data_IF_052115111896
#
_entry.id   IF_052115111896
#
_cell.length_a   1.000
_cell.length_b   1.000
_cell.length_c   1.000
_cell.angle_alpha   90.00
_cell.angle_beta   90.00
_cell.angle_gamma   90.00
#
_symmetry.space_group_name_H-M   'P 1'
#
loop_
_entity.id
_entity.type
_entity.pdbx_description
1 polymer ?
#
# COMPACT_ATOMS: atom_id res chain seq x y z
N UNK A 1 -38.52 -3.37 -0.03
CA UNK A 1 -38.44 -4.00 1.13
C UNK A 1 -38.13 -3.26 2.49
N UNK A 2 -38.33 -2.75 3.56
CA UNK A 2 -38.13 -1.60 4.72
C UNK A 2 -37.22 -3.05 5.12
N UNK A 3 -35.86 -2.57 5.24
CA UNK A 3 -34.78 -3.68 6.68
C UNK A 3 -35.51 -3.17 7.84
N UNK A 4 -36.48 -3.39 8.26
CA UNK A 4 -36.60 -3.02 9.73
C UNK A 4 -36.36 -4.47 10.62
N UNK A 5 -35.07 -4.55 10.63
CA UNK A 5 -34.82 -5.71 11.55
C UNK A 5 -33.81 -5.00 12.38
N UNK A 6 -33.45 -4.40 12.89
CA UNK A 6 -32.59 -3.64 14.50
C UNK A 6 -31.93 -4.41 14.67
N UNK A 7 -32.30 -6.11 14.55
CA UNK A 7 -31.60 -6.66 15.53
C UNK A 7 -30.42 -7.32 14.45
N UNK A 8 -31.11 -7.50 13.46
CA UNK A 8 -30.63 -8.33 12.17
C UNK A 8 -28.90 -7.44 12.15
N UNK A 9 -29.13 -6.60 11.51
CA UNK A 9 -27.87 -5.12 11.09
C UNK A 9 -27.41 -5.62 12.10
N UNK A 10 -26.61 -5.49 13.10
CA UNK A 10 -26.11 -6.05 14.43
C UNK A 10 -25.54 -7.51 13.97
N UNK A 11 -26.29 -8.44 13.49
CA UNK A 11 -25.54 -9.57 13.24
C UNK A 11 -24.97 -9.89 12.17
N UNK A 12 -25.84 -8.83 10.84
CA UNK A 12 -24.63 -8.84 10.10
C UNK A 12 -23.21 -8.23 10.25
N UNK A 13 -23.41 -6.88 10.36
CA UNK A 13 -22.14 -6.45 11.20
C UNK A 13 -21.08 -7.08 12.34
N UNK A 14 -21.32 -7.82 13.42
CA UNK A 14 -20.76 -9.12 13.82
C UNK A 14 -19.93 -9.89 13.07
N UNK A 15 -20.85 -10.47 11.90
CA UNK A 15 -20.31 -11.40 11.60
C UNK A 15 -19.35 -10.85 9.51
N UNK A 16 -19.45 -9.39 9.64
CA UNK A 16 -18.41 -9.21 9.25
C UNK A 16 -17.50 -8.69 9.82
N UNK A 17 -17.60 -8.22 10.54
CA UNK A 17 -16.02 -8.09 11.88
C UNK A 17 -15.27 -8.97 11.96
N UNK A 18 -15.99 -10.49 11.98
CA UNK A 18 -15.71 -12.19 11.91
C UNK A 18 -15.23 -12.24 10.90
N UNK A 19 -15.36 -11.73 9.82
CA UNK A 19 -15.17 -12.09 8.55
C UNK A 19 -15.92 -13.68 8.49
N UNK A 20 -17.24 -13.82 8.57
CA UNK A 20 -17.98 -14.97 8.38
C UNK A 20 -18.95 -14.70 7.32
N UNK A 21 -18.89 -13.39 7.33
CA UNK A 21 -19.77 -13.07 5.98
C UNK A 21 -19.48 -12.40 4.70
N UNK A 22 -19.71 -12.40 3.88
CA UNK A 22 -18.75 -11.27 2.52
C UNK A 22 -20.32 -11.13 1.32
N UNK A 23 -20.64 -10.02 1.45
CA UNK A 23 -21.82 -9.29 0.83
C UNK A 23 -21.56 -9.31 -0.53
N UNK A 24 -22.38 -9.68 -1.44
CA UNK A 24 -22.17 -9.42 -3.02
C UNK A 24 -23.56 -8.75 -3.08
N UNK A 25 -23.32 -7.29 -4.00
CA UNK A 25 -23.86 -6.40 -5.15
C UNK A 25 -24.33 -6.57 -6.30
N UNK A 26 -24.53 -6.69 -7.45
CA UNK A 26 -25.33 -6.70 -8.33
C UNK A 26 -25.39 -4.69 -8.38
N UNK A 27 -24.58 -4.20 -8.93
CA UNK A 27 -24.76 -3.24 -9.52
C UNK A 27 -23.82 -2.52 -11.15
N UNK A 28 -24.39 -1.46 -11.38
CA UNK A 28 -23.58 -1.17 -12.94
C UNK A 28 -23.35 0.18 -12.63
N UNK A 29 -21.82 0.56 -12.41
CA UNK A 29 -21.29 1.89 -12.43
C UNK A 29 -21.82 2.74 -12.98
N UNK A 30 -21.71 2.68 -14.68
CA UNK A 30 -22.10 3.28 -15.82
C UNK A 30 -23.26 3.81 -16.03
N UNK A 31 -24.68 2.84 -15.64
CA UNK A 31 -25.45 3.36 -15.57
C UNK A 31 -26.14 3.08 -14.06
N UNK A 32 -25.29 3.96 -12.92
CA UNK A 32 -25.64 4.04 -11.61
C UNK A 32 -27.07 4.13 -11.28
N UNK A 33 -26.67 2.09 -11.65
CA UNK A 33 -27.79 1.13 -11.13
C UNK A 33 -27.29 0.05 -10.26
N UNK A 34 -28.28 0.25 -8.93
CA UNK A 34 -27.63 -0.05 -7.44
C UNK A 34 -26.52 0.66 -6.60
N UNK A 35 -25.89 1.35 -7.58
CA UNK A 35 -24.40 2.15 -6.71
C UNK A 35 -25.23 2.45 -5.32
N UNK A 36 -26.46 3.21 -4.70
CA UNK A 36 -27.19 4.60 -3.91
C UNK A 36 -27.15 2.98 -3.12
N UNK A 37 -27.72 1.90 -3.23
CA UNK A 37 -27.94 1.17 -2.29
C UNK A 37 -26.39 0.17 -1.76
N UNK A 38 -25.21 0.24 -2.26
CA UNK A 38 -24.18 -0.47 -2.14
C UNK A 38 -23.89 0.80 -1.04
N UNK A 39 -23.76 2.32 -1.31
CA UNK A 39 -23.41 3.10 -0.68
C UNK A 39 -23.56 3.46 0.59
N UNK A 40 -25.37 3.23 0.92
CA UNK A 40 -26.01 3.04 1.87
C UNK A 40 -25.29 1.98 2.85
N UNK A 41 -25.54 0.64 2.43
CA UNK A 41 -24.74 -0.33 2.89
C UNK A 41 -23.08 -0.12 3.69
N UNK A 42 -22.53 0.69 3.06
CA UNK A 42 -21.41 0.98 3.40
C UNK A 42 -21.11 1.89 4.32
N UNK A 43 -21.96 2.66 4.32
CA UNK A 43 -21.87 4.12 5.54
C UNK A 43 -22.80 3.41 6.84
N UNK A 44 -23.80 2.23 6.46
CA UNK A 44 -24.61 1.89 7.64
C UNK A 44 -24.79 0.33 8.39
N UNK A 45 -23.83 -0.34 7.71
CA UNK A 45 -23.38 -1.34 7.94
C UNK A 45 -22.07 -2.33 8.19
N UNK A 46 -21.03 -1.29 7.49
CA UNK A 46 -19.91 -2.04 7.40
C UNK A 46 -19.49 -1.02 8.75
N UNK A 47 -18.30 -2.21 9.75
CA UNK A 47 -18.55 -2.02 10.85
C UNK A 47 -17.21 -0.60 11.10
N UNK A 48 -16.74 0.29 11.94
CA UNK A 48 -15.48 1.38 11.42
C UNK A 48 -14.45 0.51 12.23
N UNK A 49 -13.02 1.25 12.33
CA UNK A 49 -12.15 0.82 12.33
C UNK A 49 -11.88 0.22 13.86
N UNK A 50 -12.02 0.94 14.54
CA UNK A 50 -12.34 0.60 15.94
C UNK A 50 -13.24 -0.56 16.32
N UNK A 51 -14.24 -0.98 15.34
CA UNK A 51 -15.10 -1.89 16.06
C UNK A 51 -14.08 -3.31 15.09
N UNK A 52 -13.06 -3.34 14.35
CA UNK A 52 -12.26 -4.03 13.78
C UNK A 52 -11.19 -4.82 14.76
N UNK A 53 -10.82 -6.16 14.56
CA UNK A 53 -10.01 -6.71 15.88
C UNK A 53 -8.66 -6.12 15.78
N UNK A 54 -7.88 -5.77 16.64
CA UNK A 54 -6.43 -5.44 16.37
C UNK A 54 -5.86 -5.93 16.44
N UNK A 55 -4.74 -4.94 15.67
CA UNK A 55 -3.87 -5.62 14.63
C UNK A 55 -2.83 -6.24 15.74
N UNK A 56 -2.17 -7.58 15.70
CA UNK A 56 -0.76 -7.94 16.14
C UNK A 56 0.18 -7.00 15.75
N UNK A 57 1.59 -6.52 16.22
CA UNK A 57 2.92 -6.30 16.19
C UNK A 57 3.75 -7.62 15.87
N UNK A 58 4.83 -7.29 15.89
CA UNK A 58 5.89 -8.72 15.28
C UNK A 58 6.40 -9.37 16.75
N UNK A 59 6.16 -8.47 17.98
CA UNK A 59 6.32 -9.15 19.53
C UNK A 59 4.64 -9.92 19.64
N UNK A 60 3.69 -10.21 19.10
CA UNK A 60 2.14 -10.20 19.36
C UNK A 60 1.74 -9.75 20.18
N UNK A 61 1.93 -8.52 20.29
CA UNK A 61 1.33 -7.65 21.46
C UNK A 61 -0.01 -6.81 20.35
N UNK A 62 -1.17 -6.84 20.86
CA UNK A 62 -2.66 -6.24 19.94
C UNK A 62 -1.99 -4.86 20.30
N UNK A 63 -2.06 -3.70 18.82
CA UNK A 63 -2.49 -2.67 18.62
C UNK A 63 -4.18 -2.34 18.11
N UNK A 64 -4.73 -1.56 18.91
CA UNK A 64 -6.00 -0.82 18.73
C UNK A 64 -5.53 0.20 17.89
N UNK A 65 -7.01 0.89 17.06
CA UNK A 65 -6.76 1.78 16.00
C UNK A 65 -7.33 3.19 17.51
N UNK A 66 -6.29 3.34 18.27
CA UNK A 66 -6.58 4.54 19.05
C UNK A 66 -6.14 5.13 18.92
N UNK A 67 -7.23 6.92 18.86
CA UNK A 67 -6.47 8.02 18.41
C UNK A 67 -6.13 8.77 19.53
N UNK A 68 -5.78 8.14 20.83
CA UNK A 68 -5.23 8.87 22.14
C UNK A 68 -4.18 7.99 22.21
N UNK A 69 -3.77 6.72 21.55
CA UNK A 69 -2.40 6.35 21.72
C UNK A 69 -1.71 6.63 20.57
N UNK A 70 0.11 5.92 21.00
CA UNK A 70 0.47 6.22 21.08
C UNK A 70 0.92 6.19 18.80
N UNK A 71 1.80 7.61 18.48
CA UNK A 71 1.93 7.66 17.03
C UNK A 71 2.34 6.71 16.36
N UNK A 72 1.82 5.73 15.53
CA UNK A 72 2.26 4.90 14.89
C UNK A 72 1.99 4.67 13.38
N UNK A 73 2.61 4.39 11.98
CA UNK A 73 2.29 4.20 10.81
C UNK A 73 2.67 3.33 9.91
N UNK A 74 1.89 2.39 9.24
CA UNK A 74 2.54 1.59 8.33
C UNK A 74 2.39 1.27 6.92
N UNK A 75 3.39 1.83 6.47
CA UNK A 75 3.61 2.28 4.95
C UNK A 75 3.61 0.70 4.00
N UNK A 76 2.14 0.50 3.49
CA UNK A 76 1.70 -0.94 2.70
C UNK A 76 1.70 -0.64 0.95
N UNK A 77 2.42 0.97 0.73
CA UNK A 77 2.43 0.64 -0.84
C UNK A 77 3.19 2.27 -1.26
N UNK A 78 4.23 1.98 -1.97
CA UNK A 78 4.81 3.25 -2.76
C UNK A 78 4.46 3.04 -4.21
N UNK A 79 4.27 4.43 -4.93
CA UNK A 79 4.06 4.66 -6.17
C UNK A 79 5.36 5.41 -6.43
N UNK A 80 5.36 5.63 -8.45
CA UNK A 80 6.21 7.16 -8.59
C UNK A 80 5.43 7.52 -9.63
N UNK A 81 4.98 8.38 -9.25
CA UNK A 81 4.00 9.57 -10.14
C UNK A 81 5.42 11.13 -11.07
N UNK A 82 4.89 10.69 -12.33
CA UNK A 82 5.69 12.14 -12.83
C UNK A 82 5.37 13.15 -12.65
N UNK A 83 6.62 13.59 -12.88
CA UNK A 83 6.73 15.03 -11.84
C UNK A 83 6.66 15.17 -10.24
N UNK A 84 5.92 14.39 -9.36
CA UNK A 84 6.53 14.30 -8.23
C UNK A 84 7.66 12.98 -7.39
N UNK A 85 7.90 12.25 -7.82
CA UNK A 85 8.60 11.05 -7.12
C UNK A 85 7.53 10.18 -6.97
N UNK A 86 8.35 9.64 -5.48
CA UNK A 86 7.78 8.89 -4.56
C UNK A 86 6.70 9.12 -3.38
N UNK A 87 5.21 8.25 -4.00
CA UNK A 87 4.22 8.66 -3.39
C UNK A 87 4.31 7.23 -2.10
N UNK A 88 4.81 7.50 -1.23
CA UNK A 88 4.38 6.48 0.02
C UNK A 88 3.09 6.72 0.69
N UNK A 89 2.22 5.44 0.45
CA UNK A 89 0.79 5.35 0.88
C UNK A 89 1.44 4.59 2.61
N UNK A 90 0.47 5.50 3.42
CA UNK A 90 0.56 4.85 4.95
C UNK A 90 -0.94 4.60 5.33
N UNK A 91 -1.22 3.67 6.40
CA UNK A 91 -2.37 3.31 7.23
C UNK A 91 -1.51 4.10 8.65
N UNK A 92 -2.67 4.99 9.05
CA UNK A 92 -2.11 5.54 10.56
C UNK A 92 -2.81 4.64 11.50
N UNK A 93 -1.97 3.55 12.25
CA UNK A 93 -2.11 2.31 13.21
C UNK A 93 -2.76 2.40 14.35
N UNK A 94 -2.01 3.71 15.45
CA UNK A 94 -2.51 4.34 16.55
C UNK A 94 -2.31 5.81 16.36
N UNK A 95 -2.96 6.37 17.17
CA UNK A 95 -2.71 8.16 17.35
C UNK A 95 -2.98 8.42 16.57
N UNK A 96 -2.02 10.04 16.42
CA UNK A 96 -2.64 11.01 14.91
C UNK A 96 -0.62 11.45 14.27
N UNK A 97 -0.66 11.76 13.41
CA UNK A 97 0.21 12.23 12.61
C UNK A 97 -0.37 13.85 11.72
N UNK A 98 0.80 14.66 11.88
CA UNK A 98 0.95 15.89 11.92
C UNK A 98 1.98 16.30 10.30
N UNK A 99 1.57 17.38 9.84
CA UNK A 99 2.32 17.79 9.32
C UNK A 99 3.45 18.20 9.95
N UNK A 100 4.86 17.99 9.15
CA UNK A 100 5.97 18.29 10.16
C UNK A 100 6.61 17.44 11.26
N UNK A 101 5.97 16.58 11.63
CA UNK A 101 6.11 15.09 12.92
C UNK A 101 7.85 14.81 12.20
N UNK A 102 8.14 14.52 13.72
CA UNK A 102 9.49 13.59 13.02
C UNK A 102 9.53 12.43 13.70
N UNK A 103 9.68 11.20 12.77
CA UNK A 103 9.41 9.68 13.35
C UNK A 103 10.17 9.21 13.61
N UNK A 104 10.58 7.98 13.79
CA UNK A 104 11.68 7.40 13.55
C UNK A 104 10.84 5.52 12.96
N UNK A 105 11.97 5.15 11.72
CA UNK A 105 11.87 4.38 10.84
C UNK A 105 11.78 3.35 12.18
N UNK A 106 11.47 2.65 12.40
CA UNK A 106 11.66 1.01 13.28
C UNK A 106 12.35 0.02 12.90
N UNK A 107 12.23 -0.44 11.60
CA UNK A 107 12.96 -1.27 10.60
C UNK A 107 14.37 -0.93 10.61
N UNK A 108 14.53 0.36 10.40
CA UNK A 108 15.74 1.01 9.45
C UNK A 108 16.47 2.10 10.63
N UNK A 109 16.30 2.26 12.18
CA UNK A 109 16.61 3.30 12.75
C UNK A 109 16.91 4.37 12.49
N UNK A 110 16.08 5.15 11.23
CA UNK A 110 16.76 5.83 10.58
C UNK A 110 15.63 7.42 10.89
N UNK A 111 15.74 8.32 11.08
CA UNK A 111 14.61 9.35 11.37
C UNK A 111 13.81 10.35 10.14
N UNK A 112 12.67 9.97 10.22
CA UNK A 112 12.30 11.04 8.62
C UNK A 112 11.23 12.06 9.48
N UNK A 113 11.12 12.82 8.52
CA UNK A 113 10.32 14.16 8.42
C UNK A 113 9.24 14.02 7.89
N UNK A 114 7.94 13.99 8.48
CA UNK A 114 6.55 13.95 7.34
C UNK A 114 6.43 15.42 7.54
N UNK A 115 6.65 15.90 5.91
CA UNK A 115 6.76 17.24 5.49
C UNK A 115 5.55 17.73 5.25
N UNK A 116 4.84 16.68 4.45
CA UNK A 116 3.18 17.31 3.74
C UNK A 116 2.57 15.43 4.24
N UNK A 117 1.10 15.60 4.03
CA UNK A 117 0.27 14.67 3.98
C UNK A 117 -0.88 15.06 3.09
N UNK A 118 -1.26 13.84 2.58
CA UNK A 118 -2.22 14.26 1.60
C UNK A 118 -3.47 12.72 1.81
N UNK A 119 -4.93 13.60 1.73
CA UNK A 119 -5.76 12.19 1.15
C UNK A 119 -5.56 11.92 0.08
N UNK A 120 -5.95 10.95 -0.69
CA UNK A 120 -5.72 10.61 -1.87
C UNK A 120 -6.97 10.26 -2.53
N UNK A 121 -8.13 10.66 -3.83
CA UNK A 121 -9.20 9.84 -3.62
C UNK A 121 -8.64 10.17 -5.85
N UNK A 122 -9.43 8.99 -6.33
CA UNK A 122 -9.52 9.11 -7.62
C UNK A 122 -8.42 10.34 -8.51
N UNK A 123 -7.41 10.03 -7.75
CA UNK A 123 -6.37 10.67 -8.58
C UNK A 123 -6.12 11.90 -8.03
N UNK A 124 -6.97 12.68 -7.53
CA UNK A 124 -7.33 13.63 -6.77
C UNK A 124 -6.51 13.95 -5.59
N UNK A 125 -5.28 15.02 -5.42
CA UNK A 125 -4.42 14.55 -3.90
C UNK A 125 -5.31 16.42 -3.01
N UNK A 126 -5.99 16.11 -1.77
CA UNK A 126 -5.98 17.17 -1.32
C UNK A 126 -4.76 17.29 0.34
N UNK A 127 -4.29 18.13 0.17
CA UNK A 127 -3.30 18.27 1.36
C UNK A 127 -4.33 18.96 3.00
N UNK A 128 -3.52 17.62 3.93
CA UNK A 128 -4.70 17.42 5.02
C UNK A 128 -3.30 18.18 6.05
N UNK A 129 -3.47 18.85 7.12
CA UNK A 129 -2.88 19.15 8.38
C UNK A 129 -2.76 17.75 9.70
N UNK A 130 -3.75 17.01 9.48
CA UNK A 130 -3.42 15.61 10.57
C UNK A 130 -4.33 14.65 9.66
N UNK A 131 -3.75 13.40 10.69
CA UNK A 131 -4.38 12.57 9.91
C UNK A 131 -4.51 11.12 11.25
N UNK A 132 -5.71 10.79 11.83
CA UNK A 132 -6.13 10.02 13.28
C UNK A 132 -5.89 8.40 12.69
N UNK A 133 -5.54 7.46 13.72
CA UNK A 133 -5.75 5.98 13.69
C UNK A 133 -6.97 5.71 12.89
N UNK A 134 -6.67 4.92 11.67
CA UNK A 134 -7.41 4.26 10.61
C UNK A 134 -7.59 4.76 9.50
N UNK A 135 -7.30 6.04 9.12
CA UNK A 135 -6.95 6.75 8.52
C UNK A 135 -5.68 6.34 7.50
N UNK A 136 -6.13 6.33 6.09
CA UNK A 136 -4.87 6.05 4.75
C UNK A 136 -4.84 7.78 4.18
N UNK A 137 -3.36 7.69 4.46
CA UNK A 137 -2.57 8.83 4.01
C UNK A 137 -1.78 8.57 2.32
N UNK A 138 -1.14 9.93 2.40
CA UNK A 138 -0.04 9.59 1.16
C UNK A 138 1.15 10.69 1.75
N UNK A 139 2.51 10.51 1.55
CA UNK A 139 3.20 11.31 2.41
C UNK A 139 4.79 11.58 1.06
N UNK A 140 5.32 12.75 0.80
CA UNK A 140 5.80 12.69 -0.28
C UNK A 140 7.22 13.00 0.25
N UNK A 141 8.50 12.71 -0.65
CA UNK A 141 9.95 12.86 -0.41
C UNK A 141 10.23 12.29 0.81
N UNK A 142 10.28 11.31 1.38
CA UNK A 142 10.31 10.54 2.35
C UNK A 142 11.96 10.35 1.88
N UNK A 143 12.94 9.78 2.72
CA UNK A 143 14.20 9.72 2.49
C UNK A 143 14.84 8.52 1.98
N UNK A 144 13.81 7.47 3.54
CA UNK A 144 14.64 6.17 3.84
C UNK A 144 13.09 5.41 4.36
N UNK A 145 12.11 5.24 3.27
CA UNK A 145 11.00 4.81 3.20
C UNK A 145 10.66 4.09 2.82
N UNK A 146 10.36 2.51 3.09
CA UNK A 146 9.50 1.55 1.78
C UNK A 146 8.63 0.92 2.11
N UNK A 147 8.11 0.15 1.51
CA UNK A 147 6.79 -0.59 1.90
C UNK A 147 6.92 -1.42 2.47
N UNK A 148 6.18 -1.65 3.98
CA UNK A 148 6.41 -2.45 4.50
C UNK A 148 6.91 -1.97 5.95
N UNK A 149 7.50 -1.15 6.26
CA UNK A 149 7.87 -0.05 7.10
C UNK A 149 7.17 0.36 8.05
N UNK A 150 7.70 0.72 9.20
CA UNK A 150 6.97 1.47 10.37
C UNK A 150 7.30 2.60 11.08
N UNK A 151 6.78 3.77 11.07
CA UNK A 151 7.32 5.04 11.51
C UNK A 151 6.65 4.69 12.48
N UNK A 152 7.02 5.24 14.08
CA UNK A 152 6.39 5.69 15.44
C UNK A 152 6.78 7.05 15.81
N UNK A 153 5.81 7.31 16.50
CA UNK A 153 6.66 8.94 17.57
C UNK A 153 7.32 8.28 18.56
N UNK A 154 7.70 9.16 19.36
CA UNK A 154 9.05 8.87 20.38
C UNK A 154 9.09 7.89 21.34
N UNK A 155 7.40 7.92 21.98
CA UNK A 155 6.85 6.99 23.18
C UNK A 155 6.56 5.11 22.24
N UNK A 156 6.70 5.41 21.09
CA UNK A 156 6.57 4.05 20.58
C UNK A 156 7.30 3.37 19.85
N UNK A 157 6.93 1.81 20.19
CA UNK A 157 8.09 0.52 19.74
C UNK A 157 7.24 -0.40 19.04
N UNK A 158 6.33 0.02 18.38
CA UNK A 158 5.37 -1.12 17.34
C UNK A 158 6.05 -1.08 15.69
N UNK A 159 6.11 -2.69 15.63
CA UNK A 159 6.59 -3.19 14.25
C UNK A 159 5.75 -3.75 13.88
N UNK A 160 5.27 -3.57 12.76
CA UNK A 160 4.30 -4.73 12.09
C UNK A 160 4.90 -5.49 11.32
N UNK A 161 4.43 -6.61 10.69
CA UNK A 161 4.74 -7.38 9.93
C UNK A 161 4.90 -7.39 9.06
N UNK A 162 5.53 -7.39 7.81
CA UNK A 162 5.70 -7.04 6.36
C UNK A 162 4.97 -7.95 5.64
N UNK A 163 3.99 -7.66 4.70
CA UNK A 163 3.19 -7.88 3.52
C UNK A 163 4.21 -9.06 2.80
N UNK A 164 3.32 -10.42 3.36
CA UNK A 164 4.13 -11.52 2.94
C UNK A 164 3.54 -11.84 1.34
N UNK A 165 4.63 -11.04 0.13
CA UNK A 165 3.49 -11.35 -1.33
C UNK A 165 3.92 -12.78 -1.70
N UNK A 166 3.15 -13.32 -2.34
CA UNK A 166 3.27 -14.57 -3.45
C UNK A 166 4.86 -14.79 -4.02
N UNK A 167 5.72 -16.01 -4.00
CA UNK A 167 6.49 -15.91 -4.69
C UNK A 167 6.64 -16.23 -6.13
N UNK A 168 7.55 -16.26 -6.68
CA UNK A 168 7.50 -15.91 -8.34
C UNK A 168 7.25 -16.98 -9.05
N UNK A 169 6.35 -16.81 -9.88
CA UNK A 169 6.44 -18.53 -10.64
C UNK A 169 7.04 -18.56 -12.07
N UNK A 170 7.63 -17.26 -12.83
CA UNK A 170 7.99 -17.26 -13.98
C UNK A 170 8.99 -16.34 -14.37
N UNK A 171 9.76 -16.84 -14.83
CA UNK A 171 11.57 -15.89 -14.66
C UNK A 171 11.87 -16.05 -16.29
N UNK A 172 12.31 -14.62 -16.72
CA UNK A 172 13.38 -14.30 -18.10
C UNK A 172 14.25 -13.56 -18.34
N UNK A 173 15.53 -13.81 -18.82
CA UNK A 173 16.66 -13.34 -19.23
C UNK A 173 15.67 -11.68 -19.49
N UNK A 174 16.51 -10.88 -19.25
CA UNK A 174 16.10 -9.23 -19.91
C UNK A 174 17.44 -8.52 -20.09
N UNK A 175 17.53 -8.13 -21.31
CA UNK A 175 18.62 -7.54 -21.55
C UNK A 175 18.24 -5.77 -22.30
N UNK A 176 18.97 -4.64 -22.07
CA UNK A 176 18.74 -3.87 -23.23
C UNK A 176 18.93 -3.71 -24.21
N UNK A 177 18.44 -3.43 -25.55
CA UNK A 177 18.94 -3.70 -27.03
C UNK A 177 20.31 -2.71 -27.05
N UNK A 178 20.28 -1.64 -26.29
CA UNK A 178 21.23 -1.02 -26.42
C UNK A 178 22.90 -1.19 -25.17
N UNK A 179 23.81 -1.87 -25.44
CA UNK A 179 24.49 -1.78 -23.84
C UNK A 179 24.92 -0.64 -22.99
N UNK A 180 24.89 0.28 -24.20
CA UNK A 180 25.22 1.63 -22.95
C UNK A 180 23.85 2.00 -22.15
N UNK A 181 22.76 1.14 -21.75
CA UNK A 181 21.40 1.19 -21.25
C UNK A 181 21.57 0.49 -20.36
N UNK A 182 22.46 -0.26 -20.05
CA UNK A 182 22.15 -1.08 -18.66
C UNK A 182 22.05 -0.45 -17.24
N UNK A 183 22.87 0.45 -16.61
CA UNK A 183 22.73 1.31 -15.48
C UNK A 183 21.18 1.80 -15.70
N UNK A 184 20.86 2.52 -16.65
CA UNK A 184 19.09 3.32 -17.34
C UNK A 184 18.37 1.84 -16.77
N UNK A 185 18.71 0.64 -17.28
CA UNK A 185 17.47 -0.41 -16.98
C UNK A 185 17.87 -0.97 -15.43
N UNK A 186 18.71 -1.27 -14.70
CA UNK A 186 18.78 -1.41 -13.20
C UNK A 186 17.96 -0.42 -12.74
N UNK A 187 18.49 1.04 -13.02
CA UNK A 187 17.65 1.98 -11.82
C UNK A 187 16.00 1.66 -12.68
N UNK A 188 15.76 1.75 -13.60
CA UNK A 188 14.36 1.84 -13.79
C UNK A 188 13.88 0.19 -12.89
N UNK A 189 14.58 -1.00 -13.57
CA UNK A 189 14.06 -1.92 -12.79
C UNK A 189 13.98 -2.01 -11.40
N UNK A 190 14.65 -1.42 -10.63
CA UNK A 190 15.10 -1.28 -9.01
C UNK A 190 13.37 -0.06 -8.62
N UNK A 191 13.01 0.85 -9.55
CA UNK A 191 12.45 1.83 -8.91
C UNK A 191 10.69 0.88 -9.29
N UNK A 192 10.42 0.14 -10.33
CA UNK A 192 9.42 -0.20 -10.22
C UNK A 192 8.97 -1.38 -9.17
N UNK A 193 10.23 -2.57 -9.00
CA UNK A 193 10.29 -3.17 -7.57
C UNK A 193 9.82 -2.58 -6.31
N UNK A 194 10.08 -1.24 -6.12
CA UNK A 194 9.73 -0.43 -5.22
C UNK A 194 7.64 -0.32 -5.33
N UNK A 195 7.20 -0.04 -6.14
CA UNK A 195 6.04 0.06 -7.09
C UNK A 195 5.46 -1.50 -6.62
N UNK A 196 5.91 -2.83 -7.11
CA UNK A 196 5.82 -4.03 -6.93
C UNK A 196 6.58 -4.72 -6.39
N UNK A 197 6.55 -5.19 -5.39
CA UNK A 197 7.56 -6.24 -4.87
C UNK A 197 7.39 -7.63 -4.65
N UNK A 198 6.24 -7.75 -5.66
CA UNK A 198 6.13 -9.21 -6.61
C UNK A 198 7.36 -9.53 -7.56
N UNK A 199 7.82 -8.40 -8.46
CA UNK A 199 8.98 -8.53 -8.62
C UNK A 199 10.42 -8.74 -8.06
N UNK A 200 10.99 -9.63 -8.42
CA UNK A 200 12.65 -9.98 -8.33
C UNK A 200 13.15 -9.79 -9.23
N UNK A 201 14.35 -8.93 -8.76
CA UNK A 201 15.47 -8.45 -10.28
C UNK A 201 17.03 -9.01 -9.36
N UNK A 202 17.16 -10.32 -9.98
CA UNK A 202 18.70 -11.14 -10.09
C UNK A 202 19.52 -10.58 -10.83
N UNK A 203 20.80 -10.04 -10.33
CA UNK A 203 21.76 -10.18 -11.88
C UNK A 203 22.55 -11.81 -11.39
N UNK A 204 22.33 -12.89 -12.39
CA UNK A 204 23.11 -13.92 -12.49
C UNK A 204 24.49 -13.64 -12.84
N UNK A 205 25.62 -13.70 -11.69
CA UNK A 205 27.14 -13.29 -12.46
C UNK A 205 27.67 -14.91 -12.87
N UNK A 206 27.20 -15.82 -13.02
CA UNK A 206 27.22 -17.07 -14.01
C UNK A 206 26.97 -17.23 -15.17
N UNK A 207 25.79 -16.82 -15.35
CA UNK A 207 25.10 -16.16 -17.03
C UNK A 207 25.15 -14.95 -17.51
N UNK A 208 26.06 -13.81 -16.71
CA UNK A 208 25.80 -12.59 -17.00
C UNK A 208 24.92 -12.15 -17.63
N UNK A 209 23.78 -12.52 -17.09
CA UNK A 209 22.45 -11.92 -17.22
C UNK A 209 21.72 -11.09 -15.97
N UNK A 210 21.02 -10.31 -16.45
CA UNK A 210 19.87 -10.04 -15.34
C UNK A 210 18.13 -10.67 -15.96
N UNK A 211 17.84 -11.62 -14.69
CA UNK A 211 16.88 -12.38 -15.04
C UNK A 211 15.66 -11.59 -13.72
N UNK A 212 14.41 -11.62 -14.79
CA UNK A 212 13.42 -10.82 -13.67
C UNK A 212 12.12 -11.73 -13.34
N UNK A 213 11.96 -12.64 -12.34
CA UNK A 213 10.83 -13.02 -11.85
C UNK A 213 9.89 -12.13 -11.55
N UNK A 214 8.52 -12.73 -11.65
CA UNK A 214 7.29 -12.23 -11.64
C UNK A 214 5.98 -13.68 -11.46
N UNK A 215 4.96 -13.34 -11.33
CA UNK A 215 3.73 -14.30 -11.08
C UNK A 215 3.18 -14.99 -12.58
N UNK A 216 3.81 -14.93 -13.38
CA UNK A 216 2.93 -15.34 -14.71
C UNK A 216 3.87 -14.74 -15.85
N UNK A 217 3.79 -15.16 -17.04
CA UNK A 217 4.11 -14.46 -18.22
C UNK A 217 3.64 -13.12 -18.58
N UNK A 218 2.11 -12.62 -18.48
CA UNK A 218 1.78 -11.52 -18.32
C UNK A 218 2.09 -10.69 -17.60
N UNK A 219 2.20 -10.99 -16.68
CA UNK A 219 3.63 -10.17 -15.51
C UNK A 219 4.47 -9.10 -16.12
N UNK A 220 5.25 -10.15 -16.57
CA UNK A 220 6.30 -10.24 -17.31
C UNK A 220 6.42 -9.21 -19.05
N UNK A 221 4.82 -9.54 -19.13
CA UNK A 221 5.00 -8.91 -20.66
C UNK A 221 4.22 -7.32 -20.21
N UNK A 222 4.06 -6.85 -19.15
CA UNK A 222 3.24 -5.27 -18.61
C UNK A 222 4.98 -4.64 -17.96
N UNK A 223 5.74 -5.40 -17.40
CA UNK A 223 6.62 -4.88 -17.32
C UNK A 223 8.02 -3.97 -18.47
N UNK A 224 7.89 -5.49 -19.56
CA UNK A 224 8.06 -5.21 -21.01
C UNK A 224 7.87 -4.02 -21.20
N UNK A 225 6.51 -4.11 -21.76
CA UNK A 225 5.77 -2.50 -21.97
C UNK A 225 6.03 -1.54 -21.37
N UNK A 226 6.04 -1.55 -19.83
CA UNK A 226 6.43 -0.38 -19.16
C UNK A 226 7.91 -0.08 -19.32
N UNK A 227 8.28 -0.38 -19.57
CA UNK A 227 9.84 -0.18 -19.82
C UNK A 227 10.13 0.59 -21.39
N UNK A 228 9.28 -0.56 -22.62
CA UNK A 228 9.33 0.47 -24.04
C UNK A 228 8.81 1.45 -23.99
N UNK A 229 7.41 1.68 -23.17
CA UNK A 229 6.29 2.78 -23.78
C UNK A 229 6.36 4.02 -22.57
N UNK A 230 6.58 3.51 -21.50
CA UNK A 230 6.37 4.58 -20.37
C UNK A 230 8.55 5.49 -19.79
N UNK A 231 9.49 4.18 -19.92
CA UNK A 231 10.67 4.38 -19.52
C UNK A 231 11.19 4.74 -21.39
N UNK A 232 10.64 4.54 -22.25
CA UNK A 232 11.43 4.57 -23.32
C UNK A 232 12.92 3.66 -23.74
N UNK A 233 12.84 2.73 -23.00
CA UNK A 233 13.50 2.23 -23.29
C UNK A 233 13.52 0.21 -24.03
N UNK A 234 14.16 0.27 -25.04
CA UNK A 234 14.05 -1.06 -25.54
C UNK A 234 14.94 -2.02 -25.14
N UNK A 235 14.07 -3.01 -25.07
CA UNK A 235 14.49 -4.85 -23.95
C UNK A 235 14.34 -5.46 -25.20
N UNK A 236 15.27 -6.78 -25.10
CA UNK A 236 14.98 -8.13 -25.34
C UNK A 236 15.00 -9.28 -24.71
#
# INVERSE_FOLDING_TARGET
>A
IPLRLVGSEMCIRDRLVARGMFPVFCVCGGKDMGVRRLMEFLGNVVPFVSEMPKVQNTEGKEVAPDVNGPESLYFFKTSVEPHIGEVSYFKVMSGKVREGDDLLNADRGSKERIAQIYVVAGGNRVKVEELQAGDIGAAVKLKDVKTGNTLNGKDCDYKFNFIKYPNSKYSRAIKPVNEADVEKMMTILNRMREEDPTWVIEQSKELKQTLVHGQGEFHLRTLKWRLENNEKLQVK
#
